data_IF_345733168454
#
_entry.id   IF_345733168454
#
_cell.length_a   1.000
_cell.length_b   1.000
_cell.length_c   1.000
_cell.angle_alpha   90.00
_cell.angle_beta   90.00
_cell.angle_gamma   90.00
#
_symmetry.space_group_name_H-M   'P 1'
#
loop_
_entity.id
_entity.type
_entity.pdbx_description
1 polymer ?
#
# COMPACT_ATOMS: atom_id res chain seq x y z
N UNK A 1 18.21 11.32 -38.30
CA UNK A 1 18.81 11.46 -36.47
C UNK A 1 17.67 11.75 -36.05
N UNK A 2 17.69 11.38 -34.58
CA UNK A 2 16.84 11.23 -33.98
C UNK A 2 16.75 12.89 -33.16
N UNK A 3 15.63 13.48 -33.63
CA UNK A 3 15.42 15.64 -32.92
C UNK A 3 15.73 15.38 -31.80
N UNK A 4 15.57 14.44 -30.72
CA UNK A 4 15.72 14.80 -29.35
C UNK A 4 17.28 14.39 -28.68
N UNK A 5 17.90 14.25 -29.65
CA UNK A 5 19.58 14.05 -29.39
C UNK A 5 20.55 15.55 -28.92
N UNK A 6 19.91 15.91 -27.47
CA UNK A 6 20.99 17.06 -27.71
C UNK A 6 22.47 16.19 -26.76
N UNK A 7 23.41 16.60 -27.25
CA UNK A 7 24.64 16.18 -26.60
C UNK A 7 25.56 16.42 -25.29
N UNK A 8 24.72 15.54 -24.81
CA UNK A 8 25.13 15.47 -22.95
C UNK A 8 26.02 14.71 -22.53
N UNK A 9 26.93 14.75 -21.72
CA UNK A 9 28.05 13.39 -21.67
C UNK A 9 26.99 12.45 -20.92
N UNK A 10 28.11 11.20 -21.54
CA UNK A 10 27.70 10.26 -21.45
C UNK A 10 26.68 9.48 -19.76
N UNK A 11 27.43 10.09 -19.00
CA UNK A 11 26.76 9.87 -17.38
C UNK A 11 25.53 10.29 -17.33
N UNK A 12 25.96 12.09 -17.40
CA UNK A 12 24.29 12.48 -17.30
C UNK A 12 23.55 11.89 -17.96
N UNK A 13 23.43 11.67 -19.24
CA UNK A 13 22.50 10.67 -20.55
C UNK A 13 22.11 9.67 -19.76
N UNK A 14 22.75 8.82 -19.16
CA UNK A 14 22.50 7.63 -18.31
C UNK A 14 21.47 8.02 -17.31
N UNK A 15 21.62 8.58 -16.68
CA UNK A 15 21.00 9.10 -14.86
C UNK A 15 19.48 9.83 -15.83
N UNK A 16 19.55 10.66 -16.64
CA UNK A 16 18.43 11.32 -17.40
C UNK A 16 17.87 10.07 -17.78
N UNK A 17 17.98 9.04 -18.59
CA UNK A 17 17.02 8.03 -18.67
C UNK A 17 16.77 6.68 -17.61
N UNK A 18 17.82 6.60 -16.74
CA UNK A 18 17.54 6.28 -14.88
C UNK A 18 16.23 7.01 -14.45
N UNK A 19 16.33 8.16 -14.40
CA UNK A 19 14.99 8.86 -13.74
C UNK A 19 13.91 9.02 -14.57
N UNK A 20 13.85 8.69 -15.99
CA UNK A 20 12.68 8.55 -16.93
C UNK A 20 11.87 7.39 -17.14
N UNK A 21 12.62 5.96 -16.69
CA UNK A 21 11.99 5.31 -16.03
C UNK A 21 11.25 4.96 -14.70
N UNK A 22 11.22 5.94 -13.87
CA UNK A 22 9.76 6.60 -12.65
C UNK A 22 9.21 6.65 -13.05
N UNK A 23 7.52 5.87 -12.15
CA UNK A 23 6.71 6.73 -12.63
C UNK A 23 6.49 8.17 -12.23
N UNK A 24 5.51 8.61 -12.85
CA UNK A 24 5.55 10.33 -12.87
C UNK A 24 6.49 10.90 -13.32
N UNK A 25 7.88 10.30 -13.63
CA UNK A 25 9.10 11.23 -14.22
C UNK A 25 8.92 11.29 -15.56
N UNK A 26 8.57 12.21 -16.16
CA UNK A 26 8.81 12.70 -17.45
C UNK A 26 9.90 13.43 -18.07
N UNK A 27 10.38 13.11 -19.60
CA UNK A 27 12.26 13.71 -19.46
C UNK A 27 12.47 15.56 -19.56
N UNK A 28 11.53 16.14 -19.11
CA UNK A 28 12.02 17.31 -18.70
C UNK A 28 12.60 17.34 -17.36
N UNK A 29 11.36 16.45 -16.46
CA UNK A 29 11.83 16.86 -15.26
C UNK A 29 12.96 15.00 -14.51
N UNK A 30 13.42 14.92 -15.77
CA UNK A 30 14.47 13.63 -15.73
C UNK A 30 15.73 14.66 -15.75
N UNK A 31 15.92 15.19 -16.94
CA UNK A 31 17.04 16.63 -17.18
C UNK A 31 17.07 17.04 -15.76
N UNK A 32 15.97 17.79 -15.48
CA UNK A 32 16.13 18.84 -14.17
C UNK A 32 17.24 18.09 -13.09
N UNK A 33 16.52 16.87 -12.79
CA UNK A 33 16.92 16.06 -11.50
C UNK A 33 18.12 15.92 -12.00
N UNK A 34 18.85 15.47 -13.01
CA UNK A 34 20.11 14.93 -13.61
C UNK A 34 21.34 16.49 -13.11
N UNK A 35 20.80 17.66 -13.83
CA UNK A 35 21.36 18.58 -13.53
C UNK A 35 21.59 19.24 -12.46
N UNK A 36 20.53 18.44 -11.56
CA UNK A 36 20.44 19.35 -10.18
C UNK A 36 21.35 18.56 -9.12
N UNK A 37 21.83 17.17 -9.42
CA UNK A 37 22.82 16.43 -8.91
C UNK A 37 24.05 17.00 -9.15
N UNK A 38 24.26 16.76 -10.34
CA UNK A 38 25.47 17.20 -11.06
C UNK A 38 25.94 18.86 -10.10
N UNK A 39 24.99 19.22 -9.52
CA UNK A 39 25.08 20.92 -9.08
C UNK A 39 24.93 20.74 -7.30
N UNK A 40 24.83 19.58 -6.83
CA UNK A 40 24.89 19.25 -5.44
C UNK A 40 26.16 18.76 -5.10
N UNK A 41 26.66 18.71 -3.84
CA UNK A 41 27.78 18.56 -3.06
C UNK A 41 28.09 16.90 -3.31
N UNK A 42 28.98 16.81 -3.68
CA UNK A 42 29.30 14.86 -3.59
C UNK A 42 29.28 13.83 -2.10
N UNK A 43 28.87 14.93 -1.14
CA UNK A 43 28.50 14.46 -0.04
C UNK A 43 26.94 13.69 0.06
N UNK A 44 26.32 14.87 -0.56
CA UNK A 44 24.58 14.56 -0.64
C UNK A 44 24.16 13.44 -2.07
N UNK A 45 25.32 13.28 -2.89
CA UNK A 45 24.86 12.63 -3.85
C UNK A 45 25.15 11.49 -3.58
N UNK A 46 26.42 11.18 -3.12
CA UNK A 46 26.51 9.59 -2.62
C UNK A 46 25.55 9.19 -1.37
N UNK A 47 25.09 10.16 -0.68
CA UNK A 47 23.79 9.96 0.17
C UNK A 47 22.98 9.15 -0.36
N UNK A 48 22.36 10.17 -1.31
CA UNK A 48 21.00 9.23 -2.14
C UNK A 48 21.79 8.30 -2.50
N UNK A 49 22.62 7.93 -3.40
CA UNK A 49 22.83 6.42 -4.14
C UNK A 49 22.92 5.63 -2.75
N UNK A 50 23.99 5.94 -1.72
CA UNK A 50 23.64 4.71 -0.56
C UNK A 50 21.92 4.36 -0.60
N UNK A 51 21.54 5.66 -0.09
CA UNK A 51 20.22 5.03 0.80
C UNK A 51 19.04 4.72 -1.13
N UNK A 52 19.53 4.63 -1.61
CA UNK A 52 19.08 3.84 -3.32
C UNK A 52 19.01 2.24 -2.63
N UNK A 53 20.58 2.26 -2.56
CA UNK A 53 21.25 0.76 -2.67
C UNK A 53 21.01 -0.18 -1.45
N UNK A 54 20.62 1.06 -0.47
CA UNK A 54 20.41 0.29 1.14
C UNK A 54 18.42 -0.12 1.03
N UNK A 55 17.83 0.35 0.81
CA UNK A 55 16.10 0.21 0.35
C UNK A 55 16.53 -1.10 -0.73
N UNK A 56 17.12 -1.30 -1.44
CA UNK A 56 17.12 -2.59 -2.23
C UNK A 56 17.97 -3.60 -1.09
N UNK A 57 18.74 -3.81 -0.72
CA UNK A 57 19.75 -4.56 0.13
C UNK A 57 19.06 -4.89 1.58
N UNK A 58 18.60 -4.04 2.24
CA UNK A 58 17.95 -4.06 3.46
C UNK A 58 16.65 -4.30 3.44
N UNK A 59 15.94 -4.22 2.97
CA UNK A 59 13.75 -3.83 2.93
C UNK A 59 13.85 -5.67 2.56
N UNK A 60 13.22 -6.35 3.31
CA UNK A 60 12.67 -7.38 3.22
C UNK A 60 11.82 -7.79 3.86
N UNK A 61 10.34 -8.98 3.18
CA UNK A 61 8.86 -8.86 3.52
C UNK A 61 8.93 -9.53 5.16
N UNK A 62 7.92 -8.70 5.97
CA UNK A 62 8.01 -9.58 7.14
C UNK A 62 7.06 -11.02 7.14
N UNK A 63 7.89 -11.97 7.82
CA UNK A 63 7.06 -13.44 7.29
C UNK A 63 5.84 -13.59 8.09
N UNK A 64 5.33 -12.55 8.74
CA UNK A 64 4.00 -12.55 9.41
C UNK A 64 3.11 -12.18 8.92
N UNK A 65 3.74 -10.75 8.40
CA UNK A 65 2.25 -10.08 8.08
C UNK A 65 2.04 -9.34 6.52
N UNK A 66 3.73 -9.70 6.02
CA UNK A 66 4.29 -9.50 4.07
C UNK A 66 4.31 -8.01 4.43
N UNK A 67 4.07 -7.17 5.18
CA UNK A 67 4.75 -5.68 5.18
C UNK A 67 6.54 -5.39 5.28
N UNK A 68 6.34 -4.31 4.82
CA UNK A 68 8.12 -3.94 4.20
C UNK A 68 8.92 -3.83 5.38
N UNK A 69 10.08 -4.32 5.57
CA UNK A 69 11.02 -3.84 6.78
C UNK A 69 12.35 -4.09 6.59
N UNK A 70 12.85 -3.63 7.56
CA UNK A 70 14.23 -4.14 7.70
C UNK A 70 14.83 -5.01 9.02
N UNK A 71 13.61 -5.29 9.60
CA UNK A 71 13.73 -6.79 10.72
C UNK A 71 12.76 -7.26 10.61
N UNK A 72 13.22 -8.56 10.64
CA UNK A 72 11.76 -9.80 10.59
C UNK A 72 11.64 -10.47 11.42
N UNK A 73 10.45 -10.71 12.74
CA UNK A 73 9.30 -9.77 11.98
C UNK A 73 9.52 -8.40 12.49
N UNK A 74 8.28 -7.50 11.83
CA UNK A 74 8.54 -6.16 11.45
C UNK A 74 8.17 -5.36 12.87
N UNK A 75 8.54 -4.03 13.28
CA UNK A 75 7.97 -3.45 14.30
C UNK A 75 6.99 -3.56 15.04
N UNK A 76 5.16 -3.88 14.16
CA UNK A 76 4.31 -3.94 14.48
C UNK A 76 4.17 -5.49 14.88
N UNK A 77 4.28 -6.48 13.92
CA UNK A 77 4.57 -7.52 14.56
C UNK A 77 5.12 -8.35 15.97
N UNK A 78 6.40 -7.72 16.36
CA UNK A 78 6.75 -8.26 17.04
C UNK A 78 6.44 -7.04 18.86
N UNK A 79 5.81 -6.49 18.24
CA UNK A 79 4.90 -5.07 19.47
C UNK A 79 4.23 -6.19 20.37
N UNK A 80 4.36 -6.20 21.70
CA UNK A 80 3.55 -6.93 22.84
C UNK A 80 2.49 -6.14 23.37
N UNK A 81 2.77 -4.66 22.30
CA UNK A 81 1.49 -3.73 22.67
C UNK A 81 0.21 -3.77 22.07
N UNK A 82 0.44 -4.78 21.47
CA UNK A 82 -0.44 -4.91 19.91
C UNK A 82 -1.84 -5.75 20.61
N UNK A 83 -2.80 -5.85 19.94
CA UNK A 83 -4.17 -6.88 20.41
C UNK A 83 -3.68 -7.46 18.56
N UNK A 84 -3.94 -9.30 19.37
CA UNK A 84 -3.48 -10.62 18.54
C UNK A 84 -4.63 -10.73 17.88
N UNK A 85 -5.78 -10.49 18.46
CA UNK A 85 -7.55 -10.89 18.23
C UNK A 85 -7.61 -10.16 16.64
N UNK A 86 -7.05 -9.10 16.40
CA UNK A 86 -7.37 -8.30 15.11
C UNK A 86 -6.56 -7.98 14.26
N UNK A 87 -6.62 -8.05 13.04
CA UNK A 87 -6.02 -8.26 11.95
C UNK A 87 -7.13 -7.23 10.79
N UNK A 88 -6.48 -6.20 10.67
CA UNK A 88 -6.52 -5.17 9.02
C UNK A 88 -5.75 -5.41 7.82
N UNK A 89 -6.75 -5.99 6.91
CA UNK A 89 -5.86 -6.07 5.73
C UNK A 89 -5.98 -5.36 4.39
N UNK A 90 -4.77 -5.12 4.75
CA UNK A 90 -4.78 -3.54 3.51
C UNK A 90 -4.31 -4.07 1.93
N UNK A 91 -4.44 -3.64 0.95
CA UNK A 91 -3.66 -3.70 -0.57
C UNK A 91 -1.93 -3.49 -0.72
N UNK A 92 -1.86 -2.43 0.01
CA UNK A 92 -0.63 -2.00 -0.08
C UNK A 92 0.39 -1.53 1.21
N UNK A 93 1.83 -1.86 1.35
CA UNK A 93 2.55 -1.36 2.68
C UNK A 93 2.22 0.44 2.96
N UNK A 94 1.93 1.00 2.10
CA UNK A 94 1.74 1.98 2.16
C UNK A 94 0.26 2.74 2.73
N UNK A 95 -0.77 1.92 2.97
CA UNK A 95 -1.82 1.98 3.76
C UNK A 95 -2.11 1.82 4.91
N UNK A 96 -0.83 1.12 5.59
CA UNK A 96 -0.75 1.07 7.00
C UNK A 96 -0.30 2.74 7.42
N UNK A 97 0.40 3.16 6.79
CA UNK A 97 0.68 5.00 7.09
C UNK A 97 -0.58 5.89 7.60
N UNK A 98 -1.47 5.76 7.04
CA UNK A 98 -2.20 6.76 7.42
C UNK A 98 -3.49 5.91 8.42
N UNK A 99 -3.79 4.88 8.64
CA UNK A 99 -4.02 4.00 9.83
C UNK A 99 -3.54 4.31 11.04
N UNK A 100 -2.24 3.75 10.95
CA UNK A 100 -1.46 4.19 12.15
C UNK A 100 -1.50 5.39 12.77
N UNK A 101 -1.37 6.43 12.05
CA UNK A 101 -1.41 7.79 12.16
C UNK A 101 -2.37 8.09 12.82
N UNK A 102 -3.66 7.78 12.95
CA UNK A 102 -4.72 7.60 13.89
C UNK A 102 -4.69 7.51 15.22
N UNK A 103 -3.88 6.94 15.56
CA UNK A 103 -3.30 6.01 16.65
C UNK A 103 -4.85 5.22 17.13
N UNK A 104 -5.80 4.86 17.11
CA UNK A 104 -7.01 4.50 16.83
C UNK A 104 -7.43 3.01 16.83
N UNK A 105 -6.63 2.54 16.06
CA UNK A 105 -5.70 1.05 15.77
C UNK A 105 -4.59 0.50 16.41
N UNK A 106 -4.95 -0.90 17.24
CA UNK A 106 -4.33 -1.32 18.35
C UNK A 106 -3.81 -2.71 17.56
N UNK A 107 -4.36 -3.24 16.62
CA UNK A 107 -4.71 -4.58 16.46
C UNK A 107 -3.27 -4.70 15.20
N UNK A 108 -3.23 -5.88 14.53
CA UNK A 108 -2.15 -6.58 13.67
C UNK A 108 -2.68 -6.08 12.05
N UNK A 109 -1.89 -6.38 11.29
CA UNK A 109 -1.91 -5.93 9.81
C UNK A 109 -1.76 -6.92 8.93
N UNK A 110 -2.31 -7.26 7.69
CA UNK A 110 -1.88 -7.64 6.57
C UNK A 110 -1.73 -7.33 5.17
N UNK A 111 -0.64 -7.34 4.55
CA UNK A 111 -0.79 -6.88 3.38
C UNK A 111 -1.07 -7.68 2.26
N UNK A 112 -1.55 -7.15 1.17
CA UNK A 112 -1.95 -8.41 0.04
C UNK A 112 -0.53 -8.44 -0.95
N UNK A 113 -0.29 -7.17 -1.61
CA UNK A 113 1.18 -6.35 -1.83
C UNK A 113 0.15 -6.71 -3.65
N UNK A 114 -1.15 -5.79 -3.49
CA UNK A 114 -2.15 -5.80 -4.74
C UNK A 114 -3.21 -6.41 -4.46
N UNK A 115 -4.16 -6.23 -5.51
CA UNK A 115 -5.41 -6.28 -5.53
C UNK A 115 -5.79 -6.83 -6.70
N UNK A 116 -7.06 -7.78 -6.53
CA UNK A 116 -7.43 -8.77 -7.59
C UNK A 116 -7.83 -7.78 -9.07
N UNK A 117 -7.24 -8.07 -10.09
CA UNK A 117 -7.10 -6.80 -10.91
C UNK A 117 -7.17 -7.77 -12.73
N UNK A 118 -8.09 -8.55 -12.73
CA UNK A 118 -8.14 -8.87 -14.40
C UNK A 118 -7.62 -8.47 -16.02
N UNK A 119 -8.03 -7.02 -15.57
CA UNK A 119 -7.04 -5.99 -16.64
C UNK A 119 -5.98 -6.10 -16.68
N UNK A 120 -5.31 -6.50 -15.32
CA UNK A 120 -3.85 -5.96 -15.07
C UNK A 120 -3.18 -7.71 -15.36
N UNK A 121 -3.95 -9.13 -15.10
CA UNK A 121 -3.35 -9.90 -14.85
C UNK A 121 -3.26 -10.46 -13.86
N UNK A 122 -3.70 -9.72 -12.96
CA UNK A 122 -3.75 -10.16 -11.00
C UNK A 122 -4.42 -10.73 -10.80
N UNK A 123 -4.52 -12.13 -10.42
CA UNK A 123 -5.57 -13.26 -10.11
C UNK A 123 -5.34 -13.33 -8.19
N UNK A 124 -6.03 -13.98 -7.53
CA UNK A 124 -5.76 -14.41 -6.01
C UNK A 124 -4.38 -14.78 -5.65
N UNK A 125 -4.04 -15.66 -6.90
CA UNK A 125 -2.70 -16.46 -6.37
C UNK A 125 -1.37 -15.80 -6.42
N UNK A 126 -1.58 -14.56 -7.21
CA UNK A 126 -0.28 -13.47 -6.69
C UNK A 126 -0.46 -12.63 -5.75
N UNK A 127 -1.45 -12.34 -4.97
CA UNK A 127 -1.37 -12.02 -3.90
C UNK A 127 -1.27 -12.58 -2.39
N UNK A 128 -1.08 -11.94 -1.34
CA UNK A 128 -0.08 -12.92 0.02
C UNK A 128 -1.91 -13.36 0.56
N UNK A 129 -2.61 -14.15 -0.03
CA UNK A 129 -4.17 -14.64 0.51
C UNK A 129 -3.77 -15.78 1.76
N UNK A 130 -2.81 -16.69 0.73
CA UNK A 130 -2.66 -17.94 1.28
C UNK A 130 -1.74 -17.74 3.15
N UNK A 131 -1.02 -16.69 3.19
CA UNK A 131 -0.43 -15.96 4.26
C UNK A 131 -1.17 -15.44 4.68
N UNK A 132 -2.38 -14.89 4.44
CA UNK A 132 -3.44 -14.18 5.60
C UNK A 132 -4.00 -15.58 6.24
N UNK A 133 -4.86 -16.58 5.17
CA UNK A 133 -5.07 -17.83 5.59
C UNK A 133 -4.90 -18.46 6.70
N UNK A 134 -3.23 -18.59 6.41
CA UNK A 134 -2.48 -19.21 7.31
C UNK A 134 -2.15 -19.03 8.84
N UNK A 135 -2.39 -17.28 8.96
CA UNK A 135 -2.80 -16.92 10.15
C UNK A 135 -3.58 -17.00 10.72
N UNK A 136 -4.94 -17.64 9.97
CA UNK A 136 -6.14 -17.64 10.35
C UNK A 136 -6.34 -18.85 11.05
N UNK A 137 -5.66 -19.76 11.24
CA UNK A 137 -5.80 -21.39 11.21
C UNK A 137 -5.73 -21.71 12.43
N UNK A 138 -5.31 -20.89 13.81
CA UNK A 138 -5.13 -21.19 14.91
C UNK A 138 -6.42 -20.77 15.87
N UNK A 139 -6.88 -20.28 15.13
CA UNK A 139 -8.21 -19.44 16.12
C UNK A 139 -8.12 -18.51 17.12
N UNK A 140 -6.47 -17.51 16.94
CA UNK A 140 -6.35 -16.39 18.08
C UNK A 140 -7.01 -15.38 17.26
N UNK A 141 -7.30 -15.29 15.89
CA UNK A 141 -7.80 -14.50 15.52
C UNK A 141 -9.21 -14.15 15.26
N UNK A 142 -10.20 -13.55 16.21
CA UNK A 142 -11.61 -12.73 16.33
C UNK A 142 -12.08 -12.10 15.20
N UNK A 143 -10.99 -11.10 14.81
CA UNK A 143 -11.48 -10.19 14.15
C UNK A 143 -10.91 -10.04 12.68
N UNK A 144 -11.15 -9.53 11.67
CA UNK A 144 -10.49 -9.21 10.08
C UNK A 144 -11.34 -8.21 9.43
N UNK A 145 -10.19 -7.18 9.75
CA UNK A 145 -10.97 -5.94 8.89
C UNK A 145 -10.70 -5.93 7.56
N UNK A 146 -10.94 -5.63 6.73
CA UNK A 146 -11.03 -5.44 5.26
C UNK A 146 -10.96 -4.13 4.95
N UNK A 147 -9.79 -3.31 4.65
CA UNK A 147 -9.61 -2.18 4.31
C UNK A 147 -8.68 -2.03 3.07
N UNK A 148 -9.27 -2.64 2.41
CA UNK A 148 -9.15 -2.19 0.55
C UNK A 148 -9.44 -1.14 0.33
N UNK A 149 -9.17 -0.45 -1.10
CA UNK A 149 -9.86 0.55 -1.48
C UNK A 149 -11.25 0.80 -1.94
N UNK A 150 -11.91 1.79 -1.37
CA UNK A 150 -13.33 1.54 -1.94
C UNK A 150 -13.41 1.76 -3.85
N UNK A 151 -12.79 1.08 -4.52
CA UNK A 151 -12.67 0.97 -5.74
C UNK A 151 -13.33 -0.33 -6.31
N UNK A 152 -13.52 -0.79 -7.44
CA UNK A 152 -14.11 -2.12 -7.93
C UNK A 152 -13.32 -3.06 -7.78
N UNK A 153 -11.84 -2.77 -8.09
CA UNK A 153 -10.74 -3.83 -7.62
C UNK A 153 -10.79 -4.31 -6.43
N UNK A 154 -10.80 -3.57 -5.56
CA UNK A 154 -11.03 -2.81 -3.98
C UNK A 154 -11.93 -4.10 -3.66
N UNK A 155 -13.12 -3.64 -3.98
CA UNK A 155 -14.32 -4.71 -3.24
C UNK A 155 -14.14 -5.85 -4.08
N UNK A 156 -13.90 -6.07 -5.37
CA UNK A 156 -13.73 -7.52 -5.98
C UNK A 156 -13.02 -8.33 -5.00
N UNK A 157 -11.86 -7.60 -4.28
CA UNK A 157 -10.63 -8.30 -3.21
C UNK A 157 -11.40 -8.31 -1.86
N UNK A 158 -12.04 -7.85 -1.55
CA UNK A 158 -12.97 -7.69 -0.36
C UNK A 158 -13.89 -8.72 -0.10
N UNK A 159 -14.42 -8.88 -1.48
CA UNK A 159 -15.39 -9.70 -1.44
C UNK A 159 -14.90 -10.81 -1.64
N UNK A 160 -14.24 -11.41 -2.59
CA UNK A 160 -13.30 -12.85 -2.81
C UNK A 160 -13.01 -13.35 -1.25
N UNK A 161 -12.15 -12.53 -0.51
CA UNK A 161 -11.46 -12.77 1.00
C UNK A 161 -13.25 -12.73 1.83
N UNK A 162 -13.70 -11.90 1.87
CA UNK A 162 -15.17 -12.56 2.36
C UNK A 162 -15.33 -13.79 2.51
N UNK A 163 -15.49 -14.60 1.03
CA UNK A 163 -16.16 -15.69 0.88
C UNK A 163 -15.03 -16.64 1.42
N UNK A 164 -13.68 -16.54 0.68
CA UNK A 164 -12.70 -17.29 1.38
C UNK A 164 -12.88 -17.75 2.99
N UNK A 165 -12.83 -16.88 4.08
CA UNK A 165 -12.85 -16.49 5.00
C UNK A 165 -14.09 -16.22 5.94
N UNK A 166 -15.38 -16.75 5.21
CA UNK A 166 -16.54 -16.50 5.94
C UNK A 166 -16.79 -18.10 6.48
N UNK A 167 -15.95 -19.51 6.13
CA UNK A 167 -16.31 -20.98 6.85
C UNK A 167 -15.65 -20.89 7.94
N UNK A 168 -14.55 -20.13 8.46
CA UNK A 168 -14.04 -20.11 9.20
C UNK A 168 -14.46 -20.00 10.37
N UNK A 169 -15.90 -18.91 10.89
CA UNK A 169 -16.29 -18.61 11.63
C UNK A 169 -15.86 -17.27 12.36
N UNK A 170 -14.84 -16.56 11.84
CA UNK A 170 -13.93 -15.12 12.43
C UNK A 170 -15.69 -14.27 11.49
N UNK A 171 -15.14 -13.02 13.02
CA UNK A 171 -15.71 -11.87 12.50
C UNK A 171 -15.16 -11.07 11.46
N UNK A 172 -15.81 -10.70 9.97
CA UNK A 172 -15.31 -9.60 9.19
C UNK A 172 -16.09 -8.67 9.04
N UNK A 173 -15.12 -7.75 8.88
CA UNK A 173 -15.63 -6.54 9.61
C UNK A 173 -15.05 -5.37 8.26
N UNK A 174 -15.38 -4.33 7.37
CA UNK A 174 -14.73 -3.55 6.66
C UNK A 174 -14.57 -2.28 7.37
N UNK A 175 -14.10 -0.97 6.31
CA UNK A 175 -14.02 0.26 6.86
C UNK A 175 -15.54 1.03 6.50
N UNK A 176 -15.85 1.47 7.59
CA UNK A 176 -16.94 2.68 7.63
C UNK A 176 -17.19 3.09 6.23
N UNK A 177 -17.82 3.84 5.34
CA UNK A 177 -18.11 4.14 4.13
C UNK A 177 -19.74 5.35 3.74
N UNK A 178 -19.00 6.00 3.94
CA UNK A 178 -20.24 7.29 3.73
C UNK A 178 -19.60 8.27 3.72
N UNK A 179 -20.35 9.57 4.02
CA UNK A 179 -19.77 11.39 4.18
C UNK A 179 -18.71 11.33 4.78
N UNK A 180 -17.31 11.86 4.30
CA UNK A 180 -16.40 12.31 4.84
C UNK A 180 -16.81 13.40 6.29
N UNK A 181 -16.39 13.53 6.69
CA UNK A 181 -16.32 14.73 7.66
C UNK A 181 -16.21 15.60 7.58
N UNK A 182 -17.02 17.31 7.49
CA UNK A 182 -16.77 18.07 7.16
C UNK A 182 -16.91 18.36 5.76
N UNK A 183 -17.58 17.27 5.04
CA UNK A 183 -17.76 17.60 3.61
C UNK A 183 -19.13 18.00 3.53
N UNK A 184 -19.58 18.85 2.49
CA UNK A 184 -21.30 19.56 2.45
C UNK A 184 -22.03 18.23 1.49
N UNK A 185 -22.87 18.46 2.14
CA UNK A 185 -23.36 17.12 1.38
C UNK A 185 -24.06 17.28 -0.04
N UNK A 186 -24.20 18.34 -0.71
CA UNK A 186 -24.38 19.31 -2.16
C UNK A 186 -23.35 18.66 -3.00
N UNK A 187 -22.04 18.51 -2.05
CA UNK A 187 -20.72 18.29 -3.30
C UNK A 187 -20.61 16.73 -3.51
N UNK A 188 -21.40 15.42 -2.57
CA UNK A 188 -21.31 14.36 -2.13
C UNK A 188 -21.99 13.67 -3.56
N UNK A 189 -20.82 12.81 -4.08
CA UNK A 189 -21.58 12.16 -5.38
C UNK A 189 -22.54 11.04 -5.18
N UNK A 190 -23.39 10.45 -6.18
CA UNK A 190 -24.96 9.97 -6.00
C UNK A 190 -24.31 8.74 -5.39
N UNK A 191 -23.07 8.13 -5.30
CA UNK A 191 -22.73 6.76 -5.15
C UNK A 191 -22.36 6.93 -3.17
N UNK A 192 -21.89 8.00 -3.45
CA UNK A 192 -21.43 8.41 -1.37
C UNK A 192 -22.85 8.73 -0.55
N UNK A 193 -24.02 9.26 -1.24
CA UNK A 193 -24.42 9.54 -0.52
C UNK A 193 -25.88 8.17 -0.73
N UNK A 194 -25.60 7.49 -1.57
CA UNK A 194 -26.87 6.10 -1.54
C UNK A 194 -25.72 5.13 -0.49
N UNK A 195 -24.40 5.43 -0.03
CA UNK A 195 -23.78 4.48 0.95
C UNK A 195 -23.84 4.94 2.45
N UNK A 196 -24.24 6.41 2.68
CA UNK A 196 -24.30 6.92 3.13
C UNK A 196 -25.66 6.72 3.66
N UNK A 197 -26.67 6.57 2.90
CA UNK A 197 -27.86 6.06 3.14
C UNK A 197 -28.28 4.92 4.01
N UNK A 198 -27.63 3.62 3.26
CA UNK A 198 -27.81 2.63 3.30
C UNK A 198 -26.80 2.18 4.66
N UNK A 199 -25.60 2.87 4.98
CA UNK A 199 -25.02 2.53 5.97
C UNK A 199 -25.51 3.68 7.53
N UNK A 200 -26.89 4.65 7.24
CA UNK A 200 -27.18 5.06 8.50
C UNK A 200 -27.01 4.59 9.64
N UNK A 201 -26.49 4.98 11.06
CA UNK A 201 -26.70 4.17 12.80
C UNK A 201 -28.00 5.55 12.99
N UNK A 202 -28.48 4.99 14.19
CA UNK A 202 -28.94 5.18 14.90
C UNK A 202 -28.03 6.68 16.33
N UNK A 203 -28.82 7.39 16.37
CA UNK A 203 -27.97 8.34 17.12
C UNK A 203 -28.46 8.64 18.48
#
# INVERSE_FOLDING_TARGET
MNPDFVPTAQPASRLIEEFHKLPGIGPKTAQRLTYYLIRMPDKEARALAEAILAVKDKIVLCSTCQNITDSDPCLICRSDRRERTQICVVAEPLDILPLERTGGYKGLYHVLHGVISPADGIGPDDLKMKDLLGRLKDGSVTEVILATNPNLEGEATAMYLHKLMSPLGIKITRLARGLPFGADLEYADEVTLTRALENRQEF
#
